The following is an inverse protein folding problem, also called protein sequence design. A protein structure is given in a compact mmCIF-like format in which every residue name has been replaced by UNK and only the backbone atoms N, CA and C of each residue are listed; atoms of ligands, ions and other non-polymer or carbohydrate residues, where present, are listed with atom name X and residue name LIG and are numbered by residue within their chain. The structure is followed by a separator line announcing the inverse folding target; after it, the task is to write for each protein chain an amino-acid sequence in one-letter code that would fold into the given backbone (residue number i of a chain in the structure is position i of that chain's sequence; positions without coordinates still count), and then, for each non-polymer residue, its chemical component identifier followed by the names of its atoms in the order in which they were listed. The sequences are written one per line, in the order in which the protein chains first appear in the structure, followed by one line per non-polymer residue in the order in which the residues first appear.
data_IF_249227072754
#
_entry.id   IF_249227072754
#
_cell.length_a   1.000
_cell.length_b   1.000
_cell.length_c   1.000
_cell.angle_alpha   90.00
_cell.angle_beta   90.00
_cell.angle_gamma   90.00
#
_symmetry.space_group_name_H-M   'P 1'
#
loop_
_entity.id
_entity.type
_entity.pdbx_description
1 polymer ?
#
# COMPACT_ATOMS: atom_id res chain seq x y z
N UNK A 1 -11.96 -19.45 -13.42
CA UNK A 1 -11.18 -19.38 -12.28
C UNK A 1 -9.99 -18.40 -12.68
N UNK A 2 -9.53 -17.78 -11.20
CA UNK A 2 -7.93 -17.27 -11.46
C UNK A 2 -7.33 -18.06 -10.95
N UNK A 3 -6.38 -18.39 -11.44
CA UNK A 3 -4.70 -19.20 -10.90
C UNK A 3 -3.92 -18.31 -10.49
N UNK A 4 -3.04 -18.76 -10.14
CA UNK A 4 -1.55 -18.56 -9.47
C UNK A 4 -0.44 -17.92 -9.96
N UNK A 5 -0.47 -18.34 -11.85
CA UNK A 5 0.03 -17.57 -12.56
C UNK A 5 -0.60 -16.26 -12.87
N UNK A 6 -1.96 -16.01 -12.63
CA UNK A 6 -2.76 -14.50 -13.13
C UNK A 6 -2.37 -13.40 -12.24
N UNK A 7 -1.75 -13.93 -11.13
CA UNK A 7 -1.15 -12.94 -9.66
C UNK A 7 0.05 -12.33 -9.51
N UNK A 8 0.67 -13.37 -9.68
CA UNK A 8 1.96 -13.65 -9.46
C UNK A 8 2.97 -12.37 -10.44
N UNK A 9 3.85 -11.60 -9.78
CA UNK A 9 4.48 -10.16 -10.40
C UNK A 9 4.12 -9.07 -9.98
N UNK A 10 4.47 -8.43 -10.47
CA UNK A 10 4.96 -6.86 -9.78
C UNK A 10 3.18 -6.20 -10.66
N UNK A 11 2.33 -5.76 -9.69
CA UNK A 11 1.72 -4.73 -9.74
C UNK A 11 1.99 -3.21 -9.45
N UNK A 12 1.35 -2.08 -10.46
CA UNK A 12 1.11 -1.06 -10.12
C UNK A 12 -0.27 -0.60 -9.70
N UNK A 13 -0.38 0.29 -9.03
CA UNK A 13 -1.64 1.16 -8.18
C UNK A 13 -2.42 1.88 -9.77
N UNK A 14 -2.86 1.44 -10.18
CA UNK A 14 -4.15 2.66 -11.21
C UNK A 14 -4.74 3.35 -10.97
N UNK A 15 -5.85 2.76 -10.08
CA UNK A 15 -7.05 3.89 -9.28
C UNK A 15 -7.28 2.39 -8.01
N UNK A 16 -8.57 3.51 -7.24
CA UNK A 16 -8.75 3.09 -6.35
C UNK A 16 -10.08 3.76 -6.26
N UNK A 17 -11.19 2.70 -5.89
CA UNK A 17 -12.02 3.42 -5.66
C UNK A 17 -12.74 2.37 -5.27
N UNK A 18 -14.56 2.42 -4.50
CA UNK A 18 -15.63 1.81 -3.58
C UNK A 18 -16.65 2.50 -4.42
N UNK A 19 -17.65 1.49 -4.29
CA UNK A 19 -19.02 2.10 -4.35
C UNK A 19 -20.03 2.68 -3.67
N UNK A 20 -19.40 1.96 -2.04
CA UNK A 20 -19.97 2.46 -1.35
C UNK A 20 -19.70 4.33 -0.94
N UNK A 21 -20.21 5.20 -0.63
CA UNK A 21 -20.09 6.90 -0.24
C UNK A 21 -19.25 6.96 0.52
N UNK A 22 -19.46 6.18 2.23
CA UNK A 22 -18.79 6.18 3.00
C UNK A 22 -17.63 6.11 3.19
N UNK A 23 -17.13 4.93 2.34
CA UNK A 23 -15.68 4.46 2.32
C UNK A 23 -15.44 5.00 1.19
N UNK A 24 -15.99 6.13 0.21
CA UNK A 24 -15.13 6.93 -0.59
C UNK A 24 -14.54 7.89 0.18
N UNK A 25 -15.37 8.25 0.85
CA UNK A 25 -14.72 9.24 2.14
C UNK A 25 -14.13 9.19 2.61
N UNK A 26 -14.18 8.01 3.29
CA UNK A 26 -13.06 8.14 4.20
C UNK A 26 -11.27 7.11 3.20
N UNK A 27 -12.05 6.69 2.28
CA UNK A 27 -10.65 6.35 1.92
C UNK A 27 -9.88 7.94 0.45
N UNK A 28 -10.21 8.85 0.74
CA UNK A 28 -10.28 9.88 0.13
C UNK A 28 -9.12 10.77 0.99
N UNK A 29 -9.52 10.42 2.62
CA UNK A 29 -9.50 11.26 3.32
C UNK A 29 -8.01 10.35 4.12
N UNK A 30 -7.96 8.78 3.30
CA UNK A 30 -6.77 8.01 3.92
C UNK A 30 -5.68 8.03 2.85
N UNK A 31 -5.50 8.26 1.80
CA UNK A 31 -4.88 8.12 0.71
C UNK A 31 -4.71 9.19 -0.14
N UNK A 32 -5.71 10.07 0.03
CA UNK A 32 -5.30 11.63 -1.35
C UNK A 32 -6.50 10.94 -2.67
N UNK A 33 -6.43 11.71 -3.48
CA UNK A 33 -7.08 11.70 -4.38
C UNK A 33 -6.31 11.15 -5.63
N UNK A 34 -4.88 10.53 -5.72
CA UNK A 34 -4.06 10.66 -6.10
C UNK A 34 -3.73 9.48 -5.53
N UNK A 35 -4.05 8.02 -5.04
CA UNK A 35 -2.80 7.48 -4.58
C UNK A 35 -2.27 6.40 -5.07
N UNK A 36 -0.67 6.37 -5.02
CA UNK A 36 0.17 5.73 -5.67
C UNK A 36 0.22 3.99 -4.54
N UNK A 37 0.93 3.02 -5.40
CA UNK A 37 1.39 1.68 -4.94
C UNK A 37 1.98 0.92 -5.48
N UNK A 38 2.72 -0.26 -5.22
CA UNK A 38 2.99 -1.11 -5.74
C UNK A 38 2.81 -2.55 -4.55
N UNK A 39 2.18 -3.31 -5.63
CA UNK A 39 1.97 -4.69 -4.54
C UNK A 39 2.95 -6.55 -5.62
N UNK A 40 3.55 -6.73 -4.91
CA UNK A 40 4.55 -8.03 -5.16
C UNK A 40 3.98 -8.95 -4.81
N UNK A 41 3.79 -9.93 -5.69
CA UNK A 41 2.89 -11.44 -4.98
C UNK A 41 4.52 -12.16 -6.03
N UNK A 42 5.20 -13.05 -4.93
CA UNK A 42 6.28 -13.93 -5.22
C UNK A 42 5.60 -15.01 -5.40
N UNK A 43 6.34 -15.91 -6.17
CA UNK A 43 5.37 -17.54 -6.88
C UNK A 43 6.35 -18.72 -5.61
N UNK A 44 6.73 -17.68 -4.69
CA UNK A 44 7.38 -18.53 -3.42
C UNK A 44 6.56 -18.45 -2.48
N UNK A 45 5.53 -18.06 -2.71
CA UNK A 45 4.20 -17.38 -1.33
C UNK A 45 3.96 -16.21 -0.83
N UNK A 46 5.18 -15.39 -1.44
CA UNK A 46 5.19 -14.20 -0.34
C UNK A 46 4.65 -12.83 -0.67
N UNK A 47 4.22 -11.90 -0.42
CA UNK A 47 3.79 -10.95 -1.12
C UNK A 47 3.81 -9.33 -0.16
N UNK A 48 4.19 -8.46 -0.78
CA UNK A 48 4.50 -7.12 0.10
C UNK A 48 3.74 -5.97 -0.77
N UNK A 49 2.77 -5.29 -0.30
CA UNK A 49 2.22 -4.07 -0.40
C UNK A 49 2.43 -2.66 0.16
N UNK A 50 2.41 -1.70 -0.45
CA UNK A 50 2.53 -0.53 -0.33
C UNK A 50 1.80 0.34 -0.97
N UNK A 51 1.19 1.47 -0.18
CA UNK A 51 0.44 2.20 -0.93
C UNK A 51 0.76 3.45 -0.11
N UNK A 52 0.60 4.90 -0.44
CA UNK A 52 0.92 6.17 -0.18
C UNK A 52 0.02 7.18 -1.11
N UNK A 53 -0.10 8.59 -0.40
CA UNK A 53 -0.60 9.56 -0.90
C UNK A 53 0.42 9.86 -2.32
N UNK A 54 -0.49 10.43 -3.33
CA UNK A 54 0.56 10.79 -4.70
C UNK A 54 0.83 12.15 -4.11
N UNK A 55 2.08 12.59 -4.67
CA UNK A 55 2.92 13.64 -4.11
C UNK A 55 3.55 14.02 -2.97
N UNK A 56 3.50 13.03 -2.21
CA UNK A 56 3.82 12.88 -0.72
C UNK A 56 5.27 14.33 -0.40
N UNK A 57 5.30 15.60 0.52
CA UNK A 57 7.00 15.72 -0.15
C UNK A 57 7.78 15.09 0.71
N UNK A 58 8.69 15.31 0.90
CA UNK A 58 9.97 14.58 1.29
C UNK A 58 10.15 15.40 2.53
N UNK A 59 11.09 14.88 3.88
CA UNK A 59 11.43 15.41 4.87
C UNK A 59 12.14 16.64 5.42
N UNK A 60 11.72 17.38 5.68
CA UNK A 60 12.37 18.85 5.49
C UNK A 60 13.77 18.69 6.38
N UNK A 61 14.91 19.09 5.87
CA UNK A 61 16.28 19.16 5.74
C UNK A 61 16.91 18.10 5.28
N UNK A 62 16.19 17.10 4.55
CA UNK A 62 17.00 15.75 3.62
C UNK A 62 17.95 15.17 4.71
N UNK A 63 17.37 14.54 6.13
CA UNK A 63 18.08 14.05 7.00
C UNK A 63 18.67 12.63 6.05
N UNK A 64 19.50 12.11 6.84
CA UNK A 64 20.36 10.95 6.94
C UNK A 64 19.37 9.99 7.32
N UNK A 65 18.89 9.88 8.39
CA UNK A 65 18.08 9.16 9.11
C UNK A 65 16.45 9.87 8.87
N UNK A 66 15.35 8.81 8.80
CA UNK A 66 14.03 9.70 9.06
C UNK A 66 13.67 9.79 9.97
N UNK A 67 14.20 9.28 11.16
CA UNK A 67 14.27 9.86 12.82
C UNK A 67 15.19 10.97 13.09
N UNK A 68 15.31 11.60 12.14
CA UNK A 68 16.05 12.71 12.60
C UNK A 68 15.30 13.76 12.00
N UNK A 69 14.20 13.58 11.64
CA UNK A 69 13.61 14.61 10.94
C UNK A 69 12.71 15.25 12.24
N UNK A 70 11.59 16.70 11.37
CA UNK A 70 11.20 17.14 12.64
C UNK A 70 9.80 16.11 12.61
N UNK A 71 8.80 16.15 14.50
CA UNK A 71 8.09 14.98 14.50
C UNK A 71 6.62 15.31 13.55
N UNK A 72 6.56 16.67 13.19
CA UNK A 72 5.51 17.00 12.60
C UNK A 72 5.29 16.02 11.25
N UNK A 73 6.48 16.35 10.70
CA UNK A 73 6.84 15.47 8.96
C UNK A 73 7.16 13.95 9.37
N UNK A 74 7.49 13.49 10.47
CA UNK A 74 7.63 11.69 10.75
C UNK A 74 5.83 11.59 10.82
N UNK A 75 5.00 12.31 11.31
CA UNK A 75 3.82 12.03 12.27
C UNK A 75 3.29 11.69 10.08
N UNK A 76 3.01 13.10 9.61
CA UNK A 76 2.75 13.34 8.33
C UNK A 76 3.12 11.77 7.32
N UNK A 77 4.39 11.51 7.43
CA UNK A 77 4.96 10.30 6.82
C UNK A 77 4.17 9.46 7.15
N UNK A 78 3.94 8.94 8.05
CA UNK A 78 3.22 7.75 8.63
C UNK A 78 1.67 7.56 8.11
N UNK A 79 0.94 8.94 8.36
CA UNK A 79 -0.67 8.82 8.11
C UNK A 79 -0.35 9.01 6.62
N UNK A 80 0.58 8.82 5.85
CA UNK A 80 0.08 9.23 4.87
C UNK A 80 0.97 7.83 3.55
N UNK A 81 1.38 6.85 4.87
CA UNK A 81 1.72 5.72 3.69
C UNK A 81 1.34 4.35 4.54
N UNK A 82 1.37 3.25 4.21
CA UNK A 82 0.93 2.44 4.84
C UNK A 82 1.54 0.76 3.91
N UNK A 83 2.22 -0.06 4.44
CA UNK A 83 3.13 -1.03 4.10
C UNK A 83 2.36 -2.54 4.50
N UNK A 84 2.20 -3.09 4.08
CA UNK A 84 1.86 -4.62 4.84
C UNK A 84 2.75 -6.05 3.74
N UNK A 85 3.22 -6.98 4.56
CA UNK A 85 3.51 -8.27 4.08
C UNK A 85 3.60 -9.63 4.88
N UNK A 86 3.97 -10.84 3.93
CA UNK A 86 3.85 -11.51 4.76
C UNK A 86 3.37 -12.68 3.61
N UNK A 87 2.80 -14.13 4.19
CA UNK A 87 2.58 -15.16 3.16
C UNK A 87 0.74 -15.20 2.50
N UNK A 88 1.18 -15.49 1.57
CA UNK A 88 -0.26 -15.54 0.41
C UNK A 88 -0.97 -16.49 0.14
N UNK A 89 -2.40 -17.12 0.22
CA UNK A 89 -2.64 -17.91 -0.71
C UNK A 89 -3.54 -17.28 -1.54
N UNK A 90 -4.05 -18.42 -2.41
CA UNK A 90 -5.34 -18.21 -3.33
C UNK A 90 -5.85 -19.90 -3.52
N UNK A 91 -7.20 -19.59 -2.76
CA UNK A 91 -8.36 -20.59 -2.97
C UNK A 91 -10.13 -19.99 -3.72
N UNK A 92 -10.34 -21.00 -4.41
CA UNK A 92 -11.54 -20.05 -5.06
C UNK A 92 -12.14 -18.61 -5.14
N UNK A 93 -10.69 -17.98 -5.80
CA UNK A 93 -11.01 -16.66 -6.39
C UNK A 93 -10.57 -15.92 -5.09
N UNK A 94 -10.13 -16.58 -4.36
CA UNK A 94 -9.95 -15.65 -2.83
C UNK A 94 -8.47 -15.53 -2.76
N UNK A 95 -8.03 -14.50 -2.58
CA UNK A 95 -6.47 -14.16 -2.35
C UNK A 95 -6.58 -13.60 -0.82
N UNK A 96 -5.53 -14.29 0.16
CA UNK A 96 -5.43 -13.65 1.57
C UNK A 96 -4.19 -13.85 1.69
N UNK A 97 -3.95 -12.95 2.74
CA UNK A 97 -2.99 -12.34 2.82
C UNK A 97 -2.87 -12.85 4.61
N UNK A 98 -1.45 -13.80 4.79
CA UNK A 98 -1.54 -13.92 6.26
C UNK A 98 -0.67 -12.82 6.78
N UNK A 99 -1.05 -11.42 7.40
CA UNK A 99 0.20 -10.74 7.14
C UNK A 99 1.07 -11.08 8.83
N UNK A 100 2.23 -10.81 8.40
CA UNK A 100 3.37 -11.29 9.10
C UNK A 100 4.41 -9.42 9.90
N UNK A 101 4.34 -8.46 8.76
CA UNK A 101 4.49 -7.65 9.02
C UNK A 101 4.51 -5.88 7.76
#
# INVERSE_FOLDING_TARGET
MVTTEDIIGTWLLVDRGTDDPADAEASLARYGDDPQGLLIISKEGWMNAAICWGGRPGLTGDPAWHTDAPDADRLRAFDTYISYGGRWTLENDTFTTEVDF
#
